data_IF_153886564719
#
_entry.id   IF_153886564719
#
_cell.length_a   1.000
_cell.length_b   1.000
_cell.length_c   1.000
_cell.angle_alpha   90.00
_cell.angle_beta   90.00
_cell.angle_gamma   90.00
#
_symmetry.space_group_name_H-M   'P 1'
#
loop_
_entity.id
_entity.type
_entity.pdbx_description
1 polymer ?
#
# COMPACT_ATOMS: atom_id res chain seq x y z
N UNK A 1 45.68 39.81 -32.88
CA UNK A 1 45.47 38.88 -31.64
C UNK A 1 46.16 37.47 -31.60
N UNK A 2 46.66 36.95 -30.46
CA UNK A 2 47.78 36.00 -30.42
C UNK A 2 46.77 34.64 -30.65
N UNK A 3 46.79 33.94 -31.23
CA UNK A 3 46.07 32.35 -31.22
C UNK A 3 45.99 31.73 -29.83
N UNK A 4 46.77 32.04 -29.28
CA UNK A 4 46.00 31.90 -27.72
C UNK A 4 45.22 32.06 -26.82
N UNK A 5 44.53 33.35 -27.57
CA UNK A 5 42.98 34.06 -26.53
C UNK A 5 42.15 33.42 -27.29
N UNK A 6 41.80 32.79 -28.57
CA UNK A 6 40.93 32.65 -29.26
C UNK A 6 40.65 31.15 -28.69
N UNK A 7 41.86 30.46 -28.53
CA UNK A 7 42.12 28.48 -27.67
C UNK A 7 41.14 28.81 -26.31
N UNK A 8 41.42 30.40 -25.54
CA UNK A 8 41.04 30.17 -24.25
C UNK A 8 39.33 30.25 -24.08
N UNK A 9 38.67 31.33 -24.83
CA UNK A 9 37.62 31.49 -25.32
C UNK A 9 36.36 30.03 -25.49
N UNK A 10 37.07 29.31 -26.39
CA UNK A 10 36.51 28.16 -27.26
C UNK A 10 36.15 26.96 -26.10
N UNK A 11 36.86 27.06 -24.71
CA UNK A 11 37.40 26.13 -23.89
C UNK A 11 36.54 26.74 -22.91
N UNK A 12 35.82 27.81 -22.48
CA UNK A 12 35.43 28.46 -21.29
C UNK A 12 33.72 28.36 -22.23
N UNK A 13 33.32 28.36 -23.53
CA UNK A 13 32.35 28.32 -24.16
C UNK A 13 31.88 26.94 -24.06
N UNK A 14 32.56 26.00 -23.77
CA UNK A 14 32.49 23.95 -23.49
C UNK A 14 31.89 23.55 -22.48
N UNK A 15 31.91 24.72 -21.38
CA UNK A 15 31.97 24.69 -20.07
C UNK A 15 30.37 24.33 -19.44
N UNK A 16 29.77 25.57 -19.97
CA UNK A 16 29.01 26.12 -19.72
C UNK A 16 27.38 25.36 -20.47
N UNK A 17 27.77 24.48 -21.06
CA UNK A 17 26.70 23.43 -21.89
C UNK A 17 27.07 22.11 -21.13
N UNK A 18 27.24 21.59 -20.21
CA UNK A 18 27.18 20.60 -19.44
C UNK A 18 26.36 20.98 -18.64
N UNK A 19 24.70 20.61 -18.90
CA UNK A 19 23.78 20.58 -18.39
C UNK A 19 23.88 19.56 -16.62
N UNK A 20 23.46 20.30 -15.79
CA UNK A 20 23.79 19.30 -14.79
C UNK A 20 22.77 17.96 -14.55
N UNK A 21 23.50 17.03 -14.50
CA UNK A 21 23.08 15.33 -14.93
C UNK A 21 21.64 15.62 -14.41
N UNK A 22 20.85 15.32 -15.13
CA UNK A 22 19.37 15.03 -14.51
C UNK A 22 19.18 13.99 -13.06
N UNK A 23 19.00 14.54 -12.04
CA UNK A 23 18.74 13.69 -11.48
C UNK A 23 18.39 12.41 -11.14
N UNK A 24 19.20 10.96 -11.17
CA UNK A 24 18.38 9.91 -11.66
C UNK A 24 17.35 10.09 -10.43
N UNK A 25 15.82 9.68 -11.05
CA UNK A 25 14.63 9.73 -10.28
C UNK A 25 14.88 8.51 -9.91
N UNK A 26 16.14 7.32 -9.31
CA UNK A 26 15.87 6.35 -9.10
C UNK A 26 15.14 6.27 -7.57
N UNK A 27 13.93 5.16 -7.74
CA UNK A 27 13.29 4.99 -6.03
C UNK A 27 13.28 3.51 -5.77
N UNK A 28 14.00 3.62 -4.15
CA UNK A 28 13.84 2.31 -3.84
C UNK A 28 12.59 1.71 -3.28
N UNK A 29 12.08 0.71 -3.41
CA UNK A 29 11.21 -0.14 -3.27
C UNK A 29 10.99 -1.18 -2.66
N UNK A 30 10.48 -1.59 -1.56
CA UNK A 30 10.05 -2.33 -0.09
C UNK A 30 9.13 -3.60 -0.26
N UNK A 31 8.63 -4.08 -0.42
CA UNK A 31 7.60 -4.74 -0.48
C UNK A 31 7.42 -5.99 0.86
N UNK A 32 6.18 -5.79 1.16
CA UNK A 32 5.79 -6.51 2.35
C UNK A 32 4.63 -7.39 2.13
N UNK A 33 4.76 -8.48 2.30
CA UNK A 33 3.67 -10.03 2.11
C UNK A 33 2.80 -10.19 2.83
N UNK A 34 1.63 -10.39 3.70
CA UNK A 34 0.71 -11.05 5.13
C UNK A 34 -0.05 -11.52 4.18
N UNK A 35 0.12 -12.83 5.01
CA UNK A 35 -1.46 -13.63 4.82
C UNK A 35 -2.29 -13.40 5.80
N UNK A 36 -3.58 -13.37 5.74
CA UNK A 36 -4.68 -13.81 6.89
C UNK A 36 -6.27 -14.36 6.38
N UNK A 37 -6.50 -14.16 7.40
CA UNK A 37 -8.38 -15.12 6.86
C UNK A 37 -8.88 -13.83 7.27
N UNK A 38 -10.17 -13.87 6.38
CA UNK A 38 -11.46 -12.78 7.03
C UNK A 38 -12.37 -13.25 6.15
N UNK A 39 -13.64 -13.02 6.96
CA UNK A 39 -15.12 -13.51 6.49
C UNK A 39 -14.92 -11.81 5.62
N UNK A 40 -16.48 -11.70 4.69
CA UNK A 40 -17.16 -10.60 4.19
C UNK A 40 -18.46 -10.89 3.74
N UNK A 41 -19.21 -10.25 3.09
CA UNK A 41 -20.07 -9.96 1.91
C UNK A 41 -20.56 -8.50 1.67
N UNK A 42 -20.77 -8.54 0.15
CA UNK A 42 -21.38 -7.12 -0.16
C UNK A 42 -22.73 -7.21 -0.48
N UNK A 43 -23.52 -6.11 0.32
CA UNK A 43 -24.39 -5.45 0.11
C UNK A 43 -24.91 -5.03 -1.64
N UNK A 44 -26.45 -5.28 -1.84
CA UNK A 44 -27.18 -4.63 -3.05
C UNK A 44 -26.40 -5.28 -4.24
N UNK A 45 -25.32 -6.49 -3.56
CA UNK A 45 -25.05 -7.38 -4.73
C UNK A 45 -25.97 -8.54 -5.17
N UNK A 46 -26.64 -9.03 -6.15
CA UNK A 46 -27.01 -10.27 -6.96
C UNK A 46 -26.13 -11.21 -7.54
N UNK A 47 -24.39 -11.81 -7.20
CA UNK A 47 -23.83 -12.56 -6.88
C UNK A 47 -24.04 -13.43 -6.06
N UNK A 48 -22.61 -14.54 -5.99
CA UNK A 48 -22.26 -15.60 -4.63
C UNK A 48 -22.24 -14.49 -3.18
N UNK A 49 -21.07 -13.42 -3.68
CA UNK A 49 -20.68 -12.20 -2.75
C UNK A 49 -21.36 -12.05 -2.19
N UNK A 50 -23.01 -11.93 -2.23
CA UNK A 50 -23.98 -11.48 -1.03
C UNK A 50 -23.90 -12.50 0.15
N UNK A 51 -23.79 -13.69 0.07
CA UNK A 51 -23.49 -14.44 1.25
C UNK A 51 -22.47 -14.15 2.17
N UNK A 52 -21.81 -14.66 3.22
CA UNK A 52 -20.91 -14.50 4.46
C UNK A 52 -20.21 -15.58 3.70
N UNK A 53 -18.98 -15.43 3.68
CA UNK A 53 -17.84 -16.38 3.01
C UNK A 53 -17.00 -15.85 3.40
N UNK A 54 -15.63 -16.46 3.07
CA UNK A 54 -14.37 -15.92 3.50
C UNK A 54 -13.44 -16.60 2.24
N UNK A 55 -11.74 -15.76 2.93
CA UNK A 55 -10.81 -15.75 2.12
C UNK A 55 -9.38 -15.95 2.82
N UNK A 56 -8.43 -16.58 2.44
CA UNK A 56 -6.88 -16.30 2.61
C UNK A 56 -6.65 -15.94 1.82
N UNK A 57 -6.96 -14.31 2.53
CA UNK A 57 -6.00 -12.94 1.78
C UNK A 57 -4.81 -12.91 1.67
N UNK A 58 -4.04 -12.22 1.08
CA UNK A 58 -2.95 -11.99 0.79
C UNK A 58 -2.67 -10.40 0.51
N UNK A 59 -2.29 -9.78 1.72
CA UNK A 59 -2.17 -7.98 1.52
C UNK A 59 -0.76 -7.96 0.83
N UNK A 60 0.11 -7.46 -0.14
CA UNK A 60 0.67 -7.24 -0.77
C UNK A 60 1.08 -5.46 -0.48
N UNK A 61 1.69 -5.06 0.28
CA UNK A 61 1.84 -3.52 1.15
C UNK A 61 3.62 -3.27 0.79
N UNK A 62 3.77 -2.39 -0.70
CA UNK A 62 4.48 -1.63 -1.13
C UNK A 62 4.89 -0.38 -0.72
N UNK A 63 6.31 0.19 0.01
CA UNK A 63 6.81 1.35 0.41
C UNK A 63 7.75 1.71 -0.71
N UNK A 64 7.97 3.02 -0.77
CA UNK A 64 8.23 3.97 -1.87
C UNK A 64 9.18 4.99 -1.28
N UNK A 65 10.53 5.44 -1.36
CA UNK A 65 11.18 6.37 -1.25
C UNK A 65 12.31 6.59 -2.11
N UNK A 66 12.33 7.83 -2.32
CA UNK A 66 13.33 8.42 -3.10
C UNK A 66 15.28 7.78 -2.69
N UNK A 67 15.01 8.15 -1.08
CA UNK A 67 16.33 7.96 -0.51
C UNK A 67 16.26 6.51 0.68
N UNK A 68 17.22 6.76 1.07
CA UNK A 68 17.84 5.68 2.19
C UNK A 68 18.18 6.03 3.65
N UNK A 69 18.12 5.58 4.65
CA UNK A 69 18.97 6.17 6.08
C UNK A 69 20.04 6.08 5.74
N UNK A 70 20.76 6.71 7.13
CA UNK A 70 22.48 5.81 7.44
C UNK A 70 22.90 4.72 7.14
N UNK A 71 21.68 3.62 7.26
CA UNK A 71 22.06 1.78 7.62
C UNK A 71 21.64 1.96 6.48
N UNK A 72 21.20 2.40 5.04
CA UNK A 72 21.20 1.97 4.17
C UNK A 72 19.84 1.00 3.82
N UNK A 73 18.31 1.71 4.65
CA UNK A 73 17.19 1.26 4.87
C UNK A 73 16.16 1.97 4.09
N UNK A 74 15.32 1.88 3.44
CA UNK A 74 14.08 2.83 3.57
C UNK A 74 13.54 2.65 4.42
N UNK A 75 12.99 1.21 5.13
CA UNK A 75 12.47 0.53 5.91
C UNK A 75 12.93 -0.41 7.34
N UNK A 76 13.37 -0.57 8.22
CA UNK A 76 13.38 -1.89 9.01
C UNK A 76 12.38 -2.74 8.81
N UNK A 77 12.36 -4.07 7.97
CA UNK A 77 11.10 -4.87 8.42
C UNK A 77 10.87 -5.10 9.60
N UNK A 78 11.64 -5.36 10.21
CA UNK A 78 11.03 -5.62 12.00
C UNK A 78 9.89 -3.98 11.88
N UNK A 79 9.96 -3.44 11.72
CA UNK A 79 9.16 -1.77 12.27
C UNK A 79 7.75 -2.35 11.36
N UNK A 80 7.98 -2.68 10.20
CA UNK A 80 6.68 -3.02 9.71
C UNK A 80 6.19 -4.15 10.19
N UNK A 81 6.43 -5.63 10.69
CA UNK A 81 5.95 -6.40 11.72
C UNK A 81 5.36 -5.79 12.65
N UNK A 82 6.19 -5.01 13.57
CA UNK A 82 5.36 -4.33 14.39
C UNK A 82 4.30 -3.53 14.57
N UNK A 83 4.13 -2.66 13.94
CA UNK A 83 3.16 -2.15 13.18
C UNK A 83 2.34 -2.92 12.78
N UNK A 84 2.67 -2.73 11.39
CA UNK A 84 1.16 -3.14 10.10
C UNK A 84 1.07 -4.65 10.08
N UNK A 85 1.53 -5.83 10.60
CA UNK A 85 1.60 -7.14 10.51
C UNK A 85 1.03 -7.24 11.63
N UNK A 86 1.10 -6.76 12.83
CA UNK A 86 0.62 -6.80 14.23
C UNK A 86 -0.88 -6.66 13.70
N UNK A 87 -0.63 -5.37 13.32
CA UNK A 87 -2.14 -4.94 13.03
C UNK A 87 -3.10 -5.60 12.56
N UNK A 88 -2.98 -6.40 11.44
CA UNK A 88 -3.52 -6.90 10.68
C UNK A 88 -3.79 -8.04 11.37
N UNK A 89 -2.86 -9.19 12.08
CA UNK A 89 -3.38 -10.05 12.79
C UNK A 89 -4.12 -9.82 13.85
N UNK A 90 -3.96 -8.52 14.93
CA UNK A 90 -5.00 -7.98 15.82
C UNK A 90 -6.46 -7.71 15.21
N UNK A 91 -6.17 -6.85 14.02
CA UNK A 91 -7.95 -6.19 13.67
C UNK A 91 -8.61 -6.63 12.57
N UNK A 92 -7.77 -7.69 11.60
CA UNK A 92 -8.74 -8.18 10.13
C UNK A 92 -8.46 -9.67 10.23
N UNK A 93 -7.35 -9.88 11.31
CA UNK A 93 -7.18 -11.73 10.80
C UNK A 93 -8.89 -12.94 11.77
N UNK A 94 -9.25 -13.70 10.79
CA UNK A 94 -10.23 -14.11 11.71
C UNK A 94 -11.35 -13.07 12.08
N UNK A 95 -11.95 -12.37 11.41
CA UNK A 95 -12.58 -11.25 11.66
C UNK A 95 -13.62 -11.31 10.31
N UNK A 96 -14.71 -10.94 10.59
CA UNK A 96 -16.07 -10.44 9.70
C UNK A 96 -15.94 -9.06 9.32
N UNK A 97 -15.32 -9.16 8.61
CA UNK A 97 -15.74 -7.20 7.57
C UNK A 97 -16.59 -6.85 6.77
N UNK A 98 -17.48 -6.18 7.49
CA UNK A 98 -18.86 -5.86 6.81
C UNK A 98 -19.09 -4.15 6.87
N UNK A 99 -19.92 -4.31 5.73
CA UNK A 99 -20.46 -2.53 5.24
C UNK A 99 -20.89 -2.23 7.11
N UNK A 100 -21.04 -1.22 7.84
CA UNK A 100 -21.52 -0.74 8.75
C UNK A 100 -23.23 -0.86 8.61
N UNK A 101 -23.83 -0.61 7.04
CA UNK A 101 -25.03 -0.57 7.53
C UNK A 101 -25.68 -1.97 6.94
N UNK A 102 -24.72 -3.01 7.59
CA UNK A 102 -25.33 -4.60 7.36
C UNK A 102 -26.18 -4.83 7.74
N UNK A 103 -27.34 -4.95 7.40
CA UNK A 103 -28.64 -5.50 9.09
C UNK A 103 -28.35 -7.27 9.36
N UNK A 104 -27.00 -7.67 9.08
CA UNK A 104 -26.52 -9.11 9.45
C UNK A 104 -25.58 -9.09 10.83
N UNK A 105 -25.32 -7.29 11.17
CA UNK A 105 -24.56 -6.84 12.36
C UNK A 105 -25.24 -7.28 13.79
N UNK A 106 -26.65 -7.21 13.78
CA UNK A 106 -26.73 -7.26 15.09
C UNK A 106 -26.96 -8.66 15.70
N UNK A 107 -27.51 -9.67 14.91
CA UNK A 107 -27.16 -11.29 14.54
C UNK A 107 -26.07 -11.95 14.99
N UNK A 108 -24.98 -11.53 14.42
CA UNK A 108 -23.63 -11.90 14.40
C UNK A 108 -22.89 -11.09 16.00
N UNK A 109 -23.16 -9.31 16.39
CA UNK A 109 -22.76 -9.30 17.35
C UNK A 109 -23.51 -10.59 18.62
N UNK A 110 -24.70 -10.92 18.54
CA UNK A 110 -25.15 -11.45 19.37
C UNK A 110 -24.53 -13.41 19.43
N UNK A 111 -24.08 -13.32 18.63
CA UNK A 111 -23.18 -14.72 18.51
C UNK A 111 -21.93 -14.44 19.52
N UNK A 112 -21.17 -13.29 19.48
CA UNK A 112 -20.01 -13.04 19.77
C UNK A 112 -19.33 -13.17 18.76
N UNK A 113 -19.13 -12.74 17.43
CA UNK A 113 -18.39 -12.53 15.99
C UNK A 113 -17.82 -11.29 16.02
N UNK A 114 -16.04 -12.13 16.48
CA UNK A 114 -15.53 -10.39 15.84
C UNK A 114 -15.70 -9.93 14.89
N UNK A 115 -16.42 -9.11 14.58
CA UNK A 115 -16.64 -7.79 13.43
C UNK A 115 -15.46 -6.41 13.31
N UNK A 116 -15.41 -6.28 11.91
CA UNK A 116 -14.69 -4.99 11.55
C UNK A 116 -15.88 -4.14 10.68
N UNK A 117 -16.00 -3.13 11.20
CA UNK A 117 -16.54 -2.58 10.38
C UNK A 117 -16.55 -1.16 9.74
N UNK A 118 -16.92 -1.06 8.15
CA UNK A 118 -15.96 0.12 7.29
C UNK A 118 -17.45 0.66 6.65
N UNK A 119 -17.29 1.64 6.08
CA UNK A 119 -17.91 2.57 5.49
C UNK A 119 -18.79 2.05 3.97
N UNK A 120 -17.99 1.54 3.89
CA UNK A 120 -18.51 0.98 2.13
C UNK A 120 -18.71 -0.56 2.20
N UNK A 121 -19.47 -1.37 0.81
CA UNK A 121 -18.85 -2.86 0.83
C UNK A 121 -17.16 -3.48 0.94
N UNK A 122 -17.08 -3.98 1.72
CA UNK A 122 -15.63 -4.95 2.16
C UNK A 122 -15.79 -5.60 1.12
N UNK A 123 -15.18 -4.88 -0.51
CA UNK A 123 -14.44 -5.82 -1.21
C UNK A 123 -13.31 -5.62 -1.33
N UNK A 124 -12.26 -5.95 -1.91
CA UNK A 124 -10.97 -6.05 -2.61
C UNK A 124 -10.49 -4.97 -2.34
N UNK A 125 -10.67 -3.99 -3.01
CA UNK A 125 -10.08 -2.45 -3.64
C UNK A 125 -10.68 -2.10 -2.02
N UNK A 126 -11.67 -1.85 -1.49
CA UNK A 126 -12.17 -1.05 0.06
C UNK A 126 -10.77 -1.74 1.24
N UNK A 127 -11.06 -2.94 1.11
CA UNK A 127 -9.90 -3.47 2.20
C UNK A 127 -8.47 -3.31 1.93
N UNK A 128 -8.12 -3.50 0.67
CA UNK A 128 -6.78 -2.88 0.38
C UNK A 128 -6.60 -1.33 0.84
N UNK A 129 -7.39 -0.57 0.36
CA UNK A 129 -7.39 1.00 0.61
C UNK A 129 -7.23 1.17 2.40
N UNK A 130 -8.69 0.37 3.17
CA UNK A 130 -7.98 0.64 5.07
C UNK A 130 -7.08 0.31 4.94
N UNK A 131 -6.32 -0.91 4.38
CA UNK A 131 -4.65 -1.59 5.00
C UNK A 131 -3.74 -0.51 4.73
N UNK A 132 -3.93 0.20 3.54
CA UNK A 132 -3.43 1.37 3.03
C UNK A 132 -3.22 2.82 4.09
N UNK A 133 -4.29 2.74 4.27
CA UNK A 133 -4.65 3.82 5.29
C UNK A 133 -3.92 3.94 6.63
N UNK A 134 -4.27 2.58 7.22
CA UNK A 134 -3.81 2.59 8.19
C UNK A 134 -1.70 2.43 8.23
N UNK A 135 -1.26 2.16 7.32
CA UNK A 135 -0.19 1.94 7.04
C UNK A 135 0.23 3.47 6.94
N UNK A 136 -0.09 4.33 6.37
CA UNK A 136 0.41 5.75 6.05
C UNK A 136 0.03 6.14 7.31
N UNK A 137 -0.87 5.75 8.19
CA UNK A 137 -1.21 6.52 9.38
C UNK A 137 -0.03 6.33 10.56
N UNK A 138 0.67 5.13 10.08
CA UNK A 138 1.72 4.57 11.07
C UNK A 138 3.13 5.28 10.69
N UNK A 139 2.92 6.28 9.86
CA UNK A 139 4.05 7.02 8.91
C UNK A 139 4.94 6.50 8.24
N UNK A 140 4.60 4.97 7.11
CA UNK A 140 5.26 4.32 6.89
C UNK A 140 4.78 4.88 5.32
N UNK A 141 5.95 5.05 4.36
CA UNK A 141 5.61 5.47 3.07
C UNK A 141 5.39 4.80 2.08
N UNK A 142 4.12 4.14 2.41
CA UNK A 142 3.29 3.42 1.63
C UNK A 142 2.78 3.91 0.25
N UNK A 143 3.32 3.17 -0.34
CA UNK A 143 3.04 3.55 -2.24
C UNK A 143 1.54 2.73 -2.62
N UNK A 144 1.40 1.47 -2.54
CA UNK A 144 0.03 1.16 -2.57
C UNK A 144 0.17 -0.34 -1.99
N UNK A 145 -1.00 -1.02 -1.90
CA UNK A 145 -1.64 -2.52 -1.29
C UNK A 145 -2.47 -2.73 -2.40
N UNK A 146 -2.15 -3.89 -2.63
CA UNK A 146 -2.82 -5.02 -3.14
C UNK A 146 -3.55 -6.23 -2.45
N UNK A 147 -4.57 -6.55 -2.42
CA UNK A 147 -4.93 -7.55 -1.80
C UNK A 147 -5.60 -8.75 -2.36
N UNK A 148 -4.85 -10.23 -2.50
CA UNK A 148 -5.55 -11.01 -3.67
C UNK A 148 -6.45 -11.59 -2.81
N UNK A 149 -7.98 -12.29 -3.14
CA UNK A 149 -8.70 -13.09 -2.38
C UNK A 149 -8.19 -14.68 -2.87
N UNK A 150 -7.23 -14.19 -4.11
CA UNK A 150 -7.17 -15.94 -4.88
C UNK A 150 -6.03 -15.75 -5.63
N UNK A 151 -5.28 -17.19 -6.21
CA UNK A 151 -4.30 -16.93 -6.87
C UNK A 151 -4.64 -16.30 -7.89
N UNK A 152 -5.72 -15.76 -8.76
CA UNK A 152 -5.93 -15.15 -9.41
C UNK A 152 -6.93 -13.83 -9.60
N UNK A 153 -7.25 -13.81 -8.29
CA UNK A 153 -7.92 -12.61 -8.11
C UNK A 153 -7.85 -11.56 -7.12
N UNK A 154 -7.34 -10.27 -7.27
CA UNK A 154 -7.09 -9.73 -6.31
C UNK A 154 -7.03 -8.23 -6.81
N UNK A 155 -7.13 -6.92 -6.48
CA UNK A 155 -7.01 -5.99 -6.59
C UNK A 155 -6.28 -4.56 -5.39
N UNK A 156 -5.92 -4.06 -6.60
CA UNK A 156 -4.77 -2.56 -5.58
C UNK A 156 -5.32 -1.37 -5.64
N UNK A 157 -5.20 -0.75 -4.43
CA UNK A 157 -5.34 0.64 -4.04
C UNK A 157 -4.03 1.20 -4.30
N UNK A 158 -4.03 2.37 -5.02
CA UNK A 158 -2.90 3.33 -5.09
C UNK A 158 -3.45 4.73 -5.05
N UNK A 159 -3.15 5.85 -4.05
CA UNK A 159 -4.09 7.25 -4.62
C UNK A 159 -3.17 7.61 -5.84
N UNK A 160 -3.71 8.44 -6.62
CA UNK A 160 -3.02 9.34 -7.57
C UNK A 160 -2.67 10.30 -6.97
N UNK A 161 -0.70 10.47 -7.12
CA UNK A 161 -0.23 12.19 -6.93
C UNK A 161 -1.21 12.97 -6.96
N UNK A 162 -1.18 13.98 -5.70
CA UNK A 162 -2.10 15.38 -5.56
C UNK A 162 -0.83 16.03 -6.28
#
# INVERSE_FOLDING_TARGET
LPIEKLLALTAAARRTALGAPARSSAMYRVCQEIDFCYGHRLLDYSGKCRYLHGHNGKAVVVLEAASLDKRGMLVDFSDIKRSLCAWIDSELDHRMILCESDPAIPHLQSLGEPLVLIPENPTAENIARLIFEHARSEGLPVAEVSLWESLRSGATYRPTAS
#
